data_IF_373953286358
#
_entry.id   IF_373953286358
#
_cell.length_a   1.000
_cell.length_b   1.000
_cell.length_c   1.000
_cell.angle_alpha   90.00
_cell.angle_beta   90.00
_cell.angle_gamma   90.00
#
_symmetry.space_group_name_H-M   'P 1'
#
loop_
_entity.id
_entity.type
_entity.pdbx_description
1 polymer ?
#
# COMPACT_ATOMS: atom_id res chain seq x y z
N UNK A 1 -17.46 -14.08 20.14
CA UNK A 1 -16.66 -13.01 19.40
C UNK A 1 -16.11 -12.85 18.11
N UNK A 2 -16.34 -12.17 17.33
CA UNK A 2 -16.16 -12.25 16.12
C UNK A 2 -14.74 -12.16 16.07
N UNK A 3 -13.98 -13.08 15.22
CA UNK A 3 -12.08 -12.48 15.09
C UNK A 3 -12.37 -11.03 14.57
N UNK A 4 -13.38 -10.83 13.10
CA UNK A 4 -13.38 -9.68 12.59
C UNK A 4 -13.25 -8.22 13.73
N UNK A 5 -13.92 -8.32 14.82
CA UNK A 5 -13.58 -7.38 15.78
C UNK A 5 -12.73 -7.09 16.35
N UNK A 6 -11.53 -8.11 16.63
CA UNK A 6 -10.34 -7.99 17.24
C UNK A 6 -9.19 -7.48 16.24
N UNK A 7 -9.34 -7.87 14.80
CA UNK A 7 -8.54 -7.73 13.94
C UNK A 7 -8.46 -6.57 13.38
N UNK A 8 -9.38 -6.21 13.20
CA UNK A 8 -9.78 -4.77 12.48
C UNK A 8 -8.69 -3.43 13.20
N UNK A 9 -9.06 -3.42 14.39
CA UNK A 9 -8.82 -2.39 15.15
C UNK A 9 -7.58 -2.71 15.72
N UNK A 10 -6.93 -3.87 15.22
CA UNK A 10 -5.45 -4.46 15.96
C UNK A 10 -4.99 -4.07 15.10
N UNK A 11 -4.84 -4.19 13.36
CA UNK A 11 -4.23 -3.53 12.43
C UNK A 11 -4.22 -2.37 12.27
N UNK A 12 -5.66 -1.60 12.93
CA UNK A 12 -5.46 -0.19 12.51
C UNK A 12 -4.52 -0.06 13.48
N UNK A 13 -4.42 0.02 15.16
CA UNK A 13 -3.48 0.61 16.04
C UNK A 13 -2.19 0.27 15.43
N UNK A 14 -1.75 -0.87 14.82
CA UNK A 14 -0.46 -1.05 14.22
C UNK A 14 -0.55 -0.28 12.97
N UNK A 15 -1.09 0.24 12.23
CA UNK A 15 -1.45 0.94 11.25
C UNK A 15 -0.82 2.84 11.83
N UNK A 16 -1.62 2.88 13.08
CA UNK A 16 -1.69 4.11 13.64
C UNK A 16 -0.18 4.55 14.48
N UNK A 17 0.26 3.20 14.19
CA UNK A 17 1.99 3.74 15.27
C UNK A 17 2.63 3.32 14.25
N UNK A 18 2.70 2.86 13.60
CA UNK A 18 3.62 3.35 11.89
C UNK A 18 4.00 4.58 11.74
N UNK A 19 5.32 5.10 12.13
CA UNK A 19 5.82 5.76 12.12
C UNK A 19 5.87 6.88 10.80
N UNK A 20 5.42 8.12 10.45
CA UNK A 20 5.52 8.90 9.44
C UNK A 20 6.71 8.80 8.85
N UNK A 21 7.77 8.36 9.44
CA UNK A 21 8.92 7.91 8.46
C UNK A 21 9.28 6.52 7.86
N UNK A 22 8.08 5.69 8.86
CA UNK A 22 8.09 4.20 7.83
C UNK A 22 6.97 4.29 6.75
N UNK A 23 6.09 5.48 7.05
CA UNK A 23 5.20 5.22 5.84
C UNK A 23 5.99 6.19 4.86
N UNK A 24 6.85 7.47 5.13
CA UNK A 24 7.48 7.79 3.81
C UNK A 24 8.09 6.49 3.09
N UNK A 25 9.11 5.66 3.84
CA UNK A 25 10.03 4.68 3.33
C UNK A 25 8.99 3.86 2.57
N UNK A 26 7.86 3.36 2.95
CA UNK A 26 7.39 2.80 2.39
C UNK A 26 6.33 3.15 0.85
N UNK A 27 6.25 4.13 1.03
CA UNK A 27 5.83 5.03 -0.20
C UNK A 27 6.62 5.26 -1.28
N UNK A 28 8.26 5.82 -0.96
CA UNK A 28 8.87 5.40 -2.14
C UNK A 28 9.72 4.13 -2.53
N UNK A 29 9.22 3.45 -1.73
CA UNK A 29 8.98 1.79 -2.23
C UNK A 29 8.66 1.18 -3.01
N UNK A 30 7.40 2.08 -2.80
CA UNK A 30 5.73 1.35 -3.41
C UNK A 30 5.79 2.18 -5.02
N UNK A 31 6.30 3.46 -4.86
CA UNK A 31 6.45 4.40 -6.14
C UNK A 31 7.66 3.37 -6.80
N UNK A 32 8.94 3.23 -6.99
CA UNK A 32 9.62 2.58 -7.11
C UNK A 32 9.31 1.32 -7.68
N UNK A 33 8.51 0.57 -7.39
CA UNK A 33 8.47 -1.08 -7.20
C UNK A 33 7.09 -0.52 -8.21
N UNK A 34 6.32 0.74 -8.20
CA UNK A 34 4.96 0.55 -9.39
C UNK A 34 5.87 1.39 -10.48
N UNK A 35 7.12 1.96 -10.63
CA UNK A 35 7.68 2.15 -12.10
C UNK A 35 8.16 1.01 -12.61
N UNK A 36 8.94 0.18 -11.77
CA UNK A 36 9.75 -1.19 -12.00
C UNK A 36 8.54 -2.22 -12.49
N UNK A 37 6.85 -2.27 -12.04
CA UNK A 37 6.27 -3.14 -12.51
C UNK A 37 5.79 -2.57 -13.95
N UNK A 38 5.52 -1.26 -14.28
CA UNK A 38 5.43 -1.10 -15.28
C UNK A 38 6.75 -1.44 -16.78
N UNK A 39 7.78 -2.08 -16.32
CA UNK A 39 8.57 -2.13 -17.57
C UNK A 39 8.17 -3.98 -17.64
N UNK A 40 8.04 -4.84 -16.66
CA UNK A 40 7.41 -5.95 -16.39
C UNK A 40 6.07 -6.46 -16.23
N UNK A 41 5.91 -7.29 -17.64
CA UNK A 41 4.32 -7.72 -17.61
C UNK A 41 4.01 -8.69 -16.89
N UNK A 42 3.72 -8.49 -15.31
CA UNK A 42 3.59 -9.36 -14.27
C UNK A 42 2.29 -8.71 -13.73
N UNK A 43 1.03 -9.18 -13.81
CA UNK A 43 -0.12 -8.84 -13.29
C UNK A 43 -0.39 -8.81 -11.95
N UNK A 44 0.37 -9.49 -11.36
CA UNK A 44 0.75 -10.16 -9.99
C UNK A 44 1.18 -8.79 -8.91
N UNK A 45 1.71 -7.71 -9.77
CA UNK A 45 2.95 -6.86 -8.92
C UNK A 45 1.98 -6.00 -8.99
N UNK A 46 1.73 -5.45 -10.29
CA UNK A 46 0.24 -4.52 -10.47
C UNK A 46 -0.88 -4.53 -9.05
N UNK A 47 -1.51 -5.82 -8.58
CA UNK A 47 -2.55 -5.84 -7.70
C UNK A 47 -1.57 -5.79 -6.57
N UNK A 48 -0.21 -6.19 -6.30
CA UNK A 48 0.37 -6.39 -4.50
C UNK A 48 0.63 -4.76 -4.40
N UNK A 49 0.67 -3.95 -5.90
CA UNK A 49 1.39 -3.00 -5.35
C UNK A 49 -0.10 -1.98 -4.86
N UNK A 50 -1.17 -1.84 -5.87
CA UNK A 50 -2.45 -1.57 -5.75
C UNK A 50 -2.74 -1.86 -4.26
N UNK A 51 -2.34 -3.50 -4.05
CA UNK A 51 -3.14 -3.94 -2.01
C UNK A 51 -2.05 -2.98 -1.40
N UNK A 52 -1.15 -3.06 -1.12
CA UNK A 52 -0.39 -2.20 -0.52
C UNK A 52 -0.52 -0.67 -0.59
N UNK A 53 -1.12 0.11 -1.41
CA UNK A 53 -1.14 1.50 -1.33
C UNK A 53 -2.69 1.53 -0.99
N UNK A 54 -3.75 0.60 -1.39
CA UNK A 54 -4.82 1.18 -0.50
C UNK A 54 -4.68 0.69 1.16
N UNK A 55 -4.07 -0.61 1.69
CA UNK A 55 -3.63 -0.44 3.03
C UNK A 55 -2.78 0.20 4.11
N UNK A 56 -2.00 0.82 3.15
CA UNK A 56 -1.60 2.27 3.34
C UNK A 56 -2.19 3.47 3.43
N UNK A 57 -3.52 3.49 2.77
CA UNK A 57 -3.92 4.78 2.12
C UNK A 57 -3.12 5.68 1.53
N UNK A 58 -2.25 5.35 0.69
CA UNK A 58 -1.27 6.14 0.01
C UNK A 58 -2.00 6.17 -1.70
N UNK A 59 -2.04 7.43 -1.93
CA UNK A 59 -2.59 7.67 -3.69
C UNK A 59 -2.56 6.71 -4.29
N UNK A 60 -2.46 5.60 -5.34
CA UNK A 60 -1.69 4.76 -6.39
C UNK A 60 -1.30 6.36 -7.35
N UNK A 61 -0.32 6.38 -7.74
CA UNK A 61 0.09 7.44 -9.01
C UNK A 61 -0.92 7.19 -9.90
N UNK A 62 -2.57 7.74 -10.22
CA UNK A 62 -3.31 7.34 -11.00
C UNK A 62 -2.26 8.02 -12.08
N UNK A 63 -2.16 7.13 -13.51
CA UNK A 63 -1.96 7.66 -14.66
C UNK A 63 -3.08 9.09 -15.08
N UNK A 64 -2.14 10.32 -14.96
CA UNK A 64 -2.60 11.07 -14.81
C UNK A 64 -3.61 11.32 -15.66
N UNK A 65 -4.87 12.20 -15.77
CA UNK A 65 -6.00 12.27 -16.69
C UNK A 65 -5.30 13.48 -17.49
N UNK A 66 -5.03 12.93 -19.05
CA UNK A 66 -4.97 13.55 -20.47
C UNK A 66 -5.09 12.34 -21.27
#
# INVERSE_FOLDING_TARGET
MNWKDVLFPLLAALFSSMTPVLRQTLQTLLEDLYKRCKDTSNPFDDMLVALLMALLGIPTPTETEH
#
